data_IF_009583282221
#
_entry.id   IF_009583282221
#
_cell.length_a   1.000
_cell.length_b   1.000
_cell.length_c   1.000
_cell.angle_alpha   90.00
_cell.angle_beta   90.00
_cell.angle_gamma   90.00
#
_symmetry.space_group_name_H-M   'P 1'
#
loop_
_entity.id
_entity.type
_entity.pdbx_description
1 polymer ?
#
# COMPACT_ATOMS: atom_id res chain seq x y z
N UNK A 1 -9.63 -19.26 3.23
CA UNK A 1 -9.35 -19.26 2.04
C UNK A 1 -8.41 -17.67 2.81
N UNK A 2 -7.50 -17.47 2.36
CA UNK A 2 -6.22 -16.42 2.37
C UNK A 2 -6.43 -14.94 1.97
N UNK A 3 -7.39 -14.35 2.41
CA UNK A 3 -7.73 -13.04 2.52
C UNK A 3 -6.53 -11.81 2.59
N UNK A 4 -5.78 -11.81 1.23
CA UNK A 4 -4.53 -11.46 0.95
C UNK A 4 -5.40 -9.69 1.10
N UNK A 5 -5.19 -9.38 1.98
CA UNK A 5 -5.45 -7.86 2.49
C UNK A 5 -4.84 -7.27 1.45
N UNK A 6 -5.06 -7.13 0.28
CA UNK A 6 -4.44 -5.71 -0.88
C UNK A 6 -4.62 -4.28 -0.03
N UNK A 7 -3.20 -4.42 -0.08
CA UNK A 7 -3.10 -2.83 0.87
C UNK A 7 -3.73 -1.42 -0.28
N UNK A 8 -4.69 -0.53 0.26
CA UNK A 8 -5.79 0.20 -0.13
C UNK A 8 -4.67 0.95 -1.10
N UNK A 9 -4.82 1.79 -2.47
CA UNK A 9 -3.97 2.53 -3.27
C UNK A 9 -4.24 3.53 -2.08
N UNK A 10 -4.89 4.30 -1.03
CA UNK A 10 -4.85 5.30 -0.79
C UNK A 10 -4.19 5.15 1.16
N UNK A 11 -4.30 3.90 1.47
CA UNK A 11 -3.42 3.63 2.87
C UNK A 11 -1.98 3.85 2.70
N UNK A 12 -1.58 3.97 4.31
CA UNK A 12 0.05 4.61 4.13
C UNK A 12 0.91 3.17 3.80
N UNK A 13 1.81 3.27 2.74
CA UNK A 13 2.62 2.60 3.11
C UNK A 13 3.51 1.02 3.63
N UNK A 14 3.07 0.08 3.46
CA UNK A 14 3.70 -0.97 4.82
C UNK A 14 5.57 -0.73 4.37
N UNK A 15 6.16 -0.21 3.83
CA UNK A 15 7.58 0.09 3.67
C UNK A 15 7.90 1.19 4.46
N UNK A 16 6.96 1.75 5.47
CA UNK A 16 7.51 2.53 6.28
C UNK A 16 7.78 3.77 5.95
N UNK A 17 7.85 3.94 4.75
CA UNK A 17 7.77 5.98 4.25
C UNK A 17 7.34 6.71 3.85
N UNK A 18 6.40 6.61 5.37
CA UNK A 18 5.06 7.67 5.50
C UNK A 18 4.19 8.16 4.08
N UNK A 19 4.64 7.56 3.16
CA UNK A 19 3.84 7.89 2.08
C UNK A 19 2.66 7.16 1.39
N UNK A 20 1.54 7.36 1.04
CA UNK A 20 0.14 6.31 0.74
C UNK A 20 0.88 5.47 -0.30
N UNK A 21 0.31 4.09 -0.16
CA UNK A 21 0.86 3.36 -0.81
C UNK A 21 0.74 3.54 -2.38
N UNK A 22 -0.55 3.82 -3.27
CA UNK A 22 -0.24 5.26 -4.56
C UNK A 22 0.95 5.76 -5.33
N UNK A 23 1.35 6.65 -3.87
CA UNK A 23 2.60 7.56 -3.96
C UNK A 23 4.35 6.74 -3.57
N UNK A 24 3.84 5.27 -3.23
CA UNK A 24 5.36 4.73 -3.07
C UNK A 24 5.36 3.08 -4.22
N UNK A 25 5.25 2.23 -3.66
CA UNK A 25 4.77 0.95 -4.39
C UNK A 25 3.55 0.66 -4.70
N UNK A 26 2.65 1.47 -4.87
CA UNK A 26 1.71 1.30 -5.70
C UNK A 26 1.18 2.27 -6.89
N UNK A 27 2.78 2.96 -7.17
CA UNK A 27 3.06 3.42 -8.06
C UNK A 27 2.96 2.75 -9.33
N UNK A 28 2.08 2.87 -9.73
CA UNK A 28 2.24 2.57 -11.51
C UNK A 28 2.88 3.09 -12.58
#
# INVERSE_FOLDING_TARGET
MRVEKKVGRNEPCPCGSGKKYKHCHGRA
#
